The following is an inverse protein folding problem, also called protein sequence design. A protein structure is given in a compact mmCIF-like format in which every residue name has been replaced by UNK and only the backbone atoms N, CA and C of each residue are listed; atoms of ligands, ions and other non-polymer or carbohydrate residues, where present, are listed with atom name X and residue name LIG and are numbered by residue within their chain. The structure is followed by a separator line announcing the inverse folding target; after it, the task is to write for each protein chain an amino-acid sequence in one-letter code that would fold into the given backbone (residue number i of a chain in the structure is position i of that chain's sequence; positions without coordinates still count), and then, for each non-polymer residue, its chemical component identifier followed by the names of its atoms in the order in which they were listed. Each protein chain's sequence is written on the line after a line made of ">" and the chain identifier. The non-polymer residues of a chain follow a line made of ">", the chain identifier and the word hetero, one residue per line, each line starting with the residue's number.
data_IF_531762979943
#
_entry.id   IF_531762979943
#
_cell.length_a   1.000
_cell.length_b   1.000
_cell.length_c   1.000
_cell.angle_alpha   90.00
_cell.angle_beta   90.00
_cell.angle_gamma   90.00
#
_symmetry.space_group_name_H-M   'P 1'
#
loop_
_entity.id
_entity.type
_entity.pdbx_description
1 polymer ?
#
# COMPACT_ATOMS: atom_id res chain seq x y z
N UNK A 1 1.31 1.06 -3.12
CA UNK A 1 2.28 1.73 -1.70
C UNK A 1 1.67 2.78 -1.76
N UNK A 2 2.02 2.72 0.01
CA UNK A 2 1.15 4.00 0.80
C UNK A 2 -0.28 3.49 1.19
N UNK A 3 -0.09 3.67 2.26
CA UNK A 3 -1.84 3.37 3.11
C UNK A 3 -1.99 4.76 3.88
N UNK A 4 -2.07 5.55 2.68
CA UNK A 4 -2.76 6.98 3.22
C UNK A 4 -4.47 7.30 2.38
N UNK A 5 -5.29 8.12 2.58
CA UNK A 5 -6.56 7.82 1.54
C UNK A 5 -6.59 7.56 0.69
N UNK A 6 -5.47 7.79 -0.53
CA UNK A 6 -6.04 7.37 -1.71
C UNK A 6 -5.24 5.73 -1.79
N UNK A 7 -4.12 5.53 -1.33
CA UNK A 7 -3.85 4.24 -1.24
C UNK A 7 -4.95 2.85 -0.69
N UNK A 8 -5.43 3.94 0.12
CA UNK A 8 -7.05 2.90 0.88
C UNK A 8 -7.73 2.58 0.04
N UNK A 9 -8.20 3.83 -0.68
CA UNK A 9 -9.67 3.60 -1.72
C UNK A 9 -9.04 2.67 -2.71
N UNK A 10 -7.98 2.92 -3.19
CA UNK A 10 -8.01 2.39 -4.43
C UNK A 10 -7.57 0.67 -3.83
N UNK A 11 -7.00 0.22 -2.79
CA UNK A 11 -7.34 -1.12 -2.22
C UNK A 11 -8.59 -1.71 -2.38
N UNK A 12 -9.81 -0.58 -1.60
CA UNK A 12 -10.82 -0.94 -1.62
C UNK A 12 -11.73 -1.34 -2.92
N UNK A 13 -11.33 -0.33 -3.87
CA UNK A 13 -11.80 -0.15 -5.06
C UNK A 13 -11.62 -1.70 -5.60
N UNK A 14 -10.35 -1.34 -5.94
CA UNK A 14 -9.64 -3.30 -6.44
C UNK A 14 -9.67 -4.30 -5.90
N UNK A 15 -10.12 -4.32 -4.60
CA UNK A 15 -10.84 -5.57 -4.31
C UNK A 15 -12.33 -5.80 -4.49
N UNK A 16 -12.73 -4.78 -4.55
CA UNK A 16 -14.31 -5.10 -5.14
C UNK A 16 -14.48 -5.11 -6.36
N UNK A 17 -13.23 -5.29 -7.16
CA UNK A 17 -13.59 -5.72 -8.70
C UNK A 17 -12.60 -6.70 -8.56
N UNK A 18 -12.80 -7.66 -7.49
CA UNK A 18 -11.72 -9.57 -7.76
C UNK A 18 -10.42 -9.28 -8.18
N UNK A 19 -9.28 -8.23 -7.95
CA UNK A 19 -8.38 -7.72 -7.85
C UNK A 19 -7.83 -8.30 -6.40
N UNK A 20 -6.60 -8.85 -6.82
CA UNK A 20 -5.56 -9.48 -5.28
C UNK A 20 -4.69 -8.39 -5.30
N UNK A 21 -4.86 -7.76 -3.83
CA UNK A 21 -4.16 -6.68 -3.45
C UNK A 21 -3.21 -6.64 -2.50
N UNK A 22 -2.45 -5.91 -2.05
CA UNK A 22 -1.16 -6.21 -1.70
C UNK A 22 -1.42 -4.46 -1.43
N UNK A 23 -1.23 -4.34 0.19
CA UNK A 23 -1.10 -2.83 0.51
C UNK A 23 0.39 -2.94 1.29
N UNK A 24 1.46 -1.66 1.33
CA UNK A 24 2.28 -2.06 2.22
C UNK A 24 2.42 -0.56 3.15
N UNK A 25 2.59 -0.39 3.82
CA UNK A 25 2.46 0.94 4.70
C UNK A 25 3.81 1.10 5.40
N UNK A 26 4.64 1.86 5.92
CA UNK A 26 5.60 2.13 6.83
C UNK A 26 5.33 1.88 8.07
N UNK A 27 4.18 2.99 8.63
CA UNK A 27 3.18 2.93 9.70
C UNK A 27 2.88 2.06 10.39
N UNK A 28 2.22 2.00 11.63
CA UNK A 28 2.32 0.93 12.55
C UNK A 28 0.64 0.46 11.50
N UNK A 29 -0.12 1.39 11.58
CA UNK A 29 -1.75 1.37 10.80
C UNK A 29 -1.64 2.57 9.20
N UNK A 30 -3.13 2.22 8.61
CA UNK A 30 -3.18 3.19 7.56
C UNK A 30 -3.43 4.50 8.58
N UNK A 31 -3.30 5.54 7.48
CA UNK A 31 -4.22 7.16 7.62
C UNK A 31 -3.31 7.34 9.07
N UNK A 32 -1.83 6.96 9.44
CA UNK A 32 -1.55 7.29 10.64
C UNK A 32 -1.44 9.06 11.27
N UNK A 33 -0.52 9.35 9.58
CA UNK A 33 -0.75 10.72 9.67
C UNK A 33 -1.83 12.01 9.39
N UNK A 34 -3.01 11.23 8.79
CA UNK A 34 -4.40 11.92 8.92
C UNK A 34 -5.21 11.97 10.44
N UNK A 35 -5.45 10.86 11.04
CA UNK A 35 -6.53 10.46 11.91
C UNK A 35 -5.84 9.76 13.29
N UNK A 36 -4.57 9.87 13.25
CA UNK A 36 -3.69 8.72 14.03
C UNK A 36 -3.60 7.08 14.22
N UNK A 37 -3.01 6.62 15.21
CA UNK A 37 -3.12 4.87 15.35
C UNK A 37 -4.08 4.54 16.15
N UNK A 38 -4.91 5.36 16.72
CA UNK A 38 -5.96 4.55 17.48
C UNK A 38 -7.41 4.23 16.49
N UNK A 39 -7.20 5.33 15.56
CA UNK A 39 -8.89 5.20 14.43
C UNK A 39 -8.56 4.77 13.27
N UNK A 40 -7.37 4.74 12.91
CA UNK A 40 -6.11 4.18 11.79
C UNK A 40 -6.24 2.57 11.66
N UNK A 41 -6.37 1.88 13.28
CA UNK A 41 -6.74 0.53 13.23
C UNK A 41 -8.40 -0.13 12.80
N UNK A 42 -9.17 0.37 12.86
CA UNK A 42 -10.37 0.64 12.16
C UNK A 42 -10.01 0.44 10.47
N UNK A 43 -9.70 0.90 9.67
CA UNK A 43 -9.81 0.59 8.14
C UNK A 43 -8.52 -0.16 7.96
N UNK A 44 -7.73 -0.55 9.38
CA UNK A 44 -6.81 -1.84 8.66
C UNK A 44 -7.21 -3.14 9.00
N UNK A 45 -8.35 -3.35 10.13
CA UNK A 45 -9.02 -4.17 10.15
C UNK A 45 -10.18 -4.26 9.27
N UNK A 46 -11.18 -3.14 8.80
CA UNK A 46 -11.51 -3.15 7.33
C UNK A 46 -11.09 -3.76 6.64
N UNK A 47 -10.03 -3.40 6.14
CA UNK A 47 -8.94 -3.86 4.87
C UNK A 47 -8.66 -5.11 4.57
N UNK A 48 -8.05 -5.90 5.51
CA UNK A 48 -7.83 -7.42 6.20
C UNK A 48 -8.92 -8.07 5.62
N UNK A 49 -9.94 -7.90 6.33
CA UNK A 49 -11.28 -8.60 6.43
C UNK A 49 -11.89 -8.41 5.07
N UNK A 50 -11.67 -7.61 4.05
CA UNK A 50 -11.84 -7.36 2.59
C UNK A 50 -11.13 -8.08 2.04
N UNK A 51 -10.33 -9.25 2.43
CA UNK A 51 -8.91 -9.73 1.72
C UNK A 51 -8.09 -9.25 1.28
N UNK A 52 -8.05 -7.63 1.96
CA UNK A 52 -6.09 -7.25 1.05
C UNK A 52 -5.04 -7.79 2.18
N UNK A 53 -4.06 -7.95 1.25
CA UNK A 53 -2.80 -8.19 1.73
C UNK A 53 -1.99 -6.93 2.85
N UNK A 54 -3.00 -6.49 3.89
CA UNK A 54 -2.31 -5.24 4.40
C UNK A 54 -0.97 -5.63 5.29
N UNK A 55 0.06 -4.80 4.48
CA UNK A 55 1.55 -5.00 5.56
C UNK A 55 1.95 -3.66 5.94
N UNK A 56 1.66 -3.79 7.09
CA UNK A 56 2.04 -2.51 7.81
C UNK A 56 3.04 -2.51 8.91
N UNK A 57 3.80 -1.35 9.51
CA UNK A 57 5.42 -1.79 9.92
C UNK A 57 6.62 -2.02 8.54
N UNK A 58 6.30 -2.13 7.39
CA UNK A 58 7.10 -2.29 6.52
C UNK A 58 7.16 -1.32 5.12
N UNK A 59 8.61 -1.78 4.82
CA UNK A 59 9.03 -0.46 4.08
C UNK A 59 9.20 -1.26 2.43
N UNK A 60 8.56 -0.70 1.47
CA UNK A 60 9.25 -0.59 -0.14
C UNK A 60 10.55 -0.71 -0.40
N UNK A 61 11.61 -1.61 -0.46
CA UNK A 61 12.79 -1.51 -0.65
C UNK A 61 13.02 -1.26 -2.93
N UNK A 62 12.36 -1.67 -3.18
CA UNK A 62 12.21 -1.85 -4.40
C UNK A 62 11.12 -1.96 -5.17
N UNK A 63 10.67 -1.69 -6.70
CA UNK A 63 10.03 -2.26 -7.76
C UNK A 63 11.13 -3.11 -8.54
N UNK A 64 10.71 -4.48 -8.78
CA UNK A 64 11.12 -5.42 -9.50
C UNK A 64 10.57 -4.93 -10.81
N UNK A 65 11.18 -5.33 -11.77
CA UNK A 65 11.06 -5.07 -13.43
C UNK A 65 11.82 -5.69 -14.51
N UNK A 66 11.29 -6.32 -15.04
CA UNK A 66 11.14 -7.32 -16.59
C UNK A 66 11.19 -6.53 -17.92
N UNK A 67 11.68 -6.24 -18.57
CA UNK A 67 11.41 -5.81 -20.07
C UNK A 67 10.65 -3.97 -19.51
N UNK A 68 10.80 -3.47 -18.94
CA UNK A 68 10.27 -2.64 -17.99
C UNK A 68 8.83 -2.55 -17.92
N UNK A 69 8.71 -4.11 -17.76
CA UNK A 69 7.04 -4.09 -16.97
C UNK A 69 7.12 -4.52 -15.28
N UNK A 70 6.49 -3.99 -14.52
CA UNK A 70 6.67 -4.80 -13.02
C UNK A 70 6.53 -6.03 -12.71
N UNK A 71 7.05 -6.95 -12.28
CA UNK A 71 7.21 -8.29 -11.73
C UNK A 71 6.94 -8.67 -10.39
N UNK A 72 7.27 -7.46 -9.51
CA UNK A 72 6.99 -7.44 -7.89
C UNK A 72 7.67 -6.58 -7.25
N UNK A 73 7.16 -6.12 -5.81
CA UNK A 73 7.80 -5.23 -4.88
C UNK A 73 8.28 -6.07 -3.78
N UNK A 74 10.08 -5.60 -3.95
CA UNK A 74 10.53 -5.89 -2.76
C UNK A 74 10.61 -5.56 -1.80
N UNK A 75 10.26 -5.83 -0.63
CA UNK A 75 10.48 -4.95 0.80
C UNK A 75 11.25 -4.61 1.66
N UNK A 76 11.65 -3.77 2.56
CA UNK A 76 12.45 -4.24 3.66
C UNK A 76 13.11 -5.35 3.83
N UNK A 77 12.85 -6.18 4.35
CA UNK A 77 12.91 -7.53 4.98
C UNK A 77 13.45 -8.56 3.78
N UNK A 78 13.63 -7.91 2.54
CA UNK A 78 14.62 -8.96 1.39
C UNK A 78 12.81 -9.33 0.60
N UNK A 79 11.64 -9.84 1.32
CA UNK A 79 11.06 -10.45 0.57
C UNK A 79 10.17 -9.90 -0.43
N UNK A 80 9.89 -10.48 -1.51
CA UNK A 80 9.69 -9.67 -2.76
C UNK A 80 7.98 -10.73 -3.30
N UNK A 81 6.61 -9.48 -3.04
CA UNK A 81 5.47 -9.62 -3.35
C UNK A 81 5.56 -9.34 -4.68
N UNK A 82 4.80 -10.52 -5.52
CA UNK A 82 4.27 -10.53 -6.61
C UNK A 82 3.38 -9.32 -7.19
N UNK A 83 3.79 -8.91 -8.09
CA UNK A 83 2.76 -7.69 -8.42
C UNK A 83 2.95 -7.74 -10.25
N UNK A 84 1.94 -7.64 -11.15
CA UNK A 84 1.86 -7.10 -12.47
C UNK A 84 1.97 -5.57 -12.37
N UNK A 85 1.21 -5.01 -11.38
CA UNK A 85 0.71 -3.38 -11.38
C UNK A 85 1.32 -3.09 -10.11
N UNK A 86 2.09 -1.66 -10.34
CA UNK A 86 2.27 -1.27 -8.56
C UNK A 86 1.93 0.42 -9.07
N UNK A 87 0.46 0.65 -7.74
CA UNK A 87 -0.19 1.90 -7.52
C UNK A 87 1.07 2.36 -6.78
N UNK A 88 1.48 4.33 -6.76
CA UNK A 88 2.34 4.68 -5.75
C UNK A 88 1.57 6.06 -5.38
N UNK A 89 0.84 5.92 -3.46
CA UNK A 89 0.45 6.73 -3.44
C UNK A 89 0.96 7.20 -1.88
N UNK A 90 2.22 7.22 -2.17
CA UNK A 90 3.00 7.92 -0.93
C UNK A 90 3.14 9.33 -0.26
N UNK A 91 2.06 10.30 -1.02
CA UNK A 91 2.15 12.00 -1.11
C UNK A 91 2.38 12.69 -1.98
N UNK A 92 2.54 13.44 -2.04
CA UNK A 92 2.86 14.83 -3.49
C UNK A 92 3.80 15.88 -2.74
N UNK A 93 4.00 16.52 -3.20
CA UNK A 93 5.17 17.81 -3.41
C UNK A 93 4.77 18.64 -3.80
N UNK A 94 4.00 20.06 -2.99
CA UNK A 94 3.00 21.35 -3.90
C UNK A 94 4.46 21.86 -5.38
N UNK A 95 4.07 21.79 -6.19
CA UNK A 95 4.84 22.62 -7.20
C UNK A 95 5.13 24.10 -7.29
N UNK A 96 5.96 24.93 -5.94
CA UNK A 96 6.03 26.08 -6.02
C UNK A 96 7.38 26.43 -6.09
N UNK A 97 7.88 26.04 -7.20
CA UNK A 97 8.93 26.92 -7.91
C UNK A 97 8.86 28.08 -8.71
#
# INVERSE_FOLDING_TARGET
>A
MGAGFLGAEVASAARGLGVDVALVEPAAVPLTHAVGPQVGAYPADVHRANGVDLRTGTQVAAIESTSGQATGVRLSTGTVVPADDVLVAIGSRPNTE
#
